data_IF_399709709472
#
_entry.id   IF_399709709472
#
_cell.length_a   1.000
_cell.length_b   1.000
_cell.length_c   1.000
_cell.angle_alpha   90.00
_cell.angle_beta   90.00
_cell.angle_gamma   90.00
#
_symmetry.space_group_name_H-M   'P 1'
#
loop_
_entity.id
_entity.type
_entity.pdbx_description
1 polymer ?
#
# COMPACT_ATOMS: atom_id res chain seq x y z
N UNK A 1 -13.30 20.49 8.01
CA UNK A 1 -13.32 19.47 9.22
C UNK A 1 -12.90 18.43 8.20
N UNK A 2 -13.18 18.31 7.13
CA UNK A 2 -12.07 16.96 6.49
C UNK A 2 -10.41 16.55 6.76
N UNK A 3 -9.76 17.76 7.24
CA UNK A 3 -8.41 18.09 7.40
C UNK A 3 -8.39 17.93 9.02
N UNK A 4 -9.25 18.58 9.82
CA UNK A 4 -9.07 17.98 11.05
C UNK A 4 -9.13 16.93 11.39
N UNK A 5 -10.14 15.90 10.46
CA UNK A 5 -10.14 14.12 10.91
C UNK A 5 -9.15 13.63 10.47
N UNK A 6 -8.20 14.27 9.00
CA UNK A 6 -7.00 12.76 9.24
C UNK A 6 -5.91 13.70 10.01
N UNK A 7 -5.74 14.60 10.51
CA UNK A 7 -5.03 14.94 11.46
C UNK A 7 -4.93 13.83 12.92
N UNK A 8 -6.45 14.05 13.25
CA UNK A 8 -6.53 13.29 14.19
C UNK A 8 -6.81 11.86 14.22
N UNK A 9 -6.43 11.75 12.82
CA UNK A 9 -6.61 9.70 12.26
C UNK A 9 -4.61 9.56 12.42
N UNK A 10 -4.21 10.85 11.94
CA UNK A 10 -2.53 10.26 11.88
C UNK A 10 -1.94 10.74 13.63
N UNK A 11 -2.76 11.54 14.88
CA UNK A 11 -2.28 11.66 15.94
C UNK A 11 -2.79 9.89 16.56
N UNK A 12 -4.10 9.09 16.13
CA UNK A 12 -4.04 8.44 16.86
C UNK A 12 -3.43 7.08 15.92
N UNK A 13 -2.70 6.71 14.80
CA UNK A 13 -2.49 6.65 14.46
C UNK A 13 -0.66 6.23 15.07
N UNK A 14 -0.09 7.41 15.16
CA UNK A 14 0.83 7.73 15.90
C UNK A 14 0.84 7.24 17.31
N UNK A 15 0.15 7.16 17.94
CA UNK A 15 -0.14 6.95 19.58
C UNK A 15 -0.10 5.33 19.53
N UNK A 16 -1.25 4.40 18.41
CA UNK A 16 -1.38 3.13 18.53
C UNK A 16 -0.13 2.59 18.11
N UNK A 17 0.88 2.67 17.19
CA UNK A 17 2.04 1.80 16.88
C UNK A 17 2.71 2.41 17.91
N UNK A 18 3.03 3.53 18.59
CA UNK A 18 4.18 3.59 19.53
C UNK A 18 3.88 3.01 21.05
N UNK A 19 2.18 2.72 20.64
CA UNK A 19 2.07 1.72 22.03
C UNK A 19 2.09 0.59 22.02
N UNK A 20 2.19 -0.06 20.71
CA UNK A 20 1.89 -1.52 20.80
C UNK A 20 2.96 -2.16 18.99
N UNK A 21 3.70 -1.32 18.45
CA UNK A 21 5.09 -1.54 18.21
C UNK A 21 6.32 -1.29 18.91
N UNK A 22 7.74 -2.33 17.89
CA UNK A 22 8.72 -2.02 18.87
C UNK A 22 9.12 -0.09 18.43
N UNK A 23 10.67 -0.10 18.99
CA UNK A 23 10.97 1.13 18.81
C UNK A 23 11.83 1.97 17.10
N UNK A 24 11.21 0.55 15.81
CA UNK A 24 12.03 0.64 15.11
C UNK A 24 10.94 0.14 14.27
N UNK A 25 9.74 1.24 13.46
CA UNK A 25 8.81 0.68 13.19
C UNK A 25 9.34 -0.54 11.72
N UNK A 26 8.55 -1.43 11.28
CA UNK A 26 8.56 -2.31 10.00
C UNK A 26 9.38 -2.93 10.32
N UNK A 27 10.15 -3.43 11.13
CA UNK A 27 11.54 -4.45 11.95
C UNK A 27 11.03 -5.67 11.74
N UNK A 28 10.42 -6.29 12.27
CA UNK A 28 9.92 -7.16 12.34
C UNK A 28 8.23 -7.36 11.67
N UNK A 29 7.76 -8.52 11.60
CA UNK A 29 6.42 -9.05 11.22
C UNK A 29 5.44 -8.81 12.12
N UNK A 30 5.34 -8.64 13.71
CA UNK A 30 4.53 -8.21 13.93
C UNK A 30 4.99 -6.41 13.83
N UNK A 31 5.66 -5.65 13.61
CA UNK A 31 5.66 -4.16 13.63
C UNK A 31 4.73 -4.27 12.27
N UNK A 32 5.05 -4.45 11.54
CA UNK A 32 4.32 -4.51 10.31
C UNK A 32 3.00 -4.96 10.65
N UNK A 33 2.22 -5.99 11.29
CA UNK A 33 0.94 -5.94 11.32
C UNK A 33 -0.06 -4.84 12.63
N UNK A 34 1.02 -4.59 13.08
CA UNK A 34 0.27 -3.58 14.09
C UNK A 34 0.14 -2.35 13.08
N UNK A 35 1.31 -1.99 11.95
CA UNK A 35 1.20 -0.46 11.60
C UNK A 35 -0.47 -0.82 10.10
N UNK A 36 -0.43 -2.16 9.74
CA UNK A 36 -1.49 -2.55 8.96
C UNK A 36 -2.59 -2.61 9.57
N UNK A 37 -3.21 -2.96 10.66
CA UNK A 37 -3.91 -3.09 11.61
C UNK A 37 -4.32 -1.48 12.26
N UNK A 38 -3.41 -1.66 12.75
CA UNK A 38 -3.83 -0.65 13.98
C UNK A 38 -3.12 0.91 13.31
N UNK A 39 -2.56 0.94 12.57
CA UNK A 39 -2.08 2.67 11.93
C UNK A 39 -2.71 2.44 10.54
N UNK A 40 -3.29 1.27 9.54
CA UNK A 40 -3.91 1.82 8.66
C UNK A 40 -5.56 1.44 8.96
N UNK A 41 -5.88 -0.15 8.85
CA UNK A 41 -7.53 -0.26 8.76
C UNK A 41 -8.36 0.66 9.85
N UNK A 42 -7.73 0.40 11.18
CA UNK A 42 -8.44 1.17 12.40
C UNK A 42 -8.76 2.61 12.48
N UNK A 43 -7.32 2.97 12.11
CA UNK A 43 -7.54 4.50 12.18
C UNK A 43 -7.90 5.24 11.22
N UNK A 44 -8.22 4.82 10.11
CA UNK A 44 -8.09 5.41 8.65
C UNK A 44 -9.83 5.78 8.98
N UNK A 45 -10.53 4.70 9.48
CA UNK A 45 -12.33 4.79 9.92
C UNK A 45 -12.06 6.15 10.39
N UNK A 46 -11.53 6.75 11.38
CA UNK A 46 -11.71 8.14 12.25
C UNK A 46 -11.41 9.55 10.88
N UNK A 47 -10.62 9.18 10.10
CA UNK A 47 -11.40 10.96 8.89
C UNK A 47 -12.34 9.91 7.69
N UNK A 48 -12.18 9.00 7.02
CA UNK A 48 -13.11 8.80 6.58
C UNK A 48 -14.62 8.97 7.00
N UNK A 49 -14.91 8.87 8.53
CA UNK A 49 -16.29 8.83 9.24
C UNK A 49 -16.23 10.29 9.23
N UNK A 50 -15.42 11.34 9.38
CA UNK A 50 -15.44 12.46 10.25
C UNK A 50 -16.05 13.59 9.03
N UNK A 51 -15.10 12.71 7.59
CA UNK A 51 -15.15 13.53 6.43
C UNK A 51 -16.58 13.57 5.67
N UNK A 52 -17.18 12.44 5.96
CA UNK A 52 -18.14 11.43 5.35
C UNK A 52 -19.39 12.05 6.36
N UNK A 53 -19.28 12.51 7.33
CA UNK A 53 -20.48 12.95 8.26
C UNK A 53 -20.42 14.42 8.07
N UNK A 54 -19.20 15.24 7.95
CA UNK A 54 -19.35 16.88 7.47
C UNK A 54 -20.01 16.69 6.15
N UNK A 55 -19.53 15.73 5.10
CA UNK A 55 -20.16 15.89 3.33
C UNK A 55 -21.85 16.21 3.38
N UNK A 56 -22.22 14.79 4.17
CA UNK A 56 -23.50 14.70 4.64
C UNK A 56 -24.20 15.86 4.96
N UNK A 57 -23.69 16.43 5.94
CA UNK A 57 -25.08 17.49 7.45
C UNK A 57 -24.55 18.65 6.35
N UNK A 58 -23.55 18.99 5.81
CA UNK A 58 -23.87 20.20 5.13
C UNK A 58 -24.41 20.47 3.62
N UNK A 59 -24.86 19.08 3.56
CA UNK A 59 -25.70 18.81 2.05
C UNK A 59 -25.30 18.21 0.26
N UNK A 60 -23.56 18.18 0.88
CA UNK A 60 -22.88 17.89 0.08
C UNK A 60 -23.06 16.52 -1.22
N UNK A 61 -23.42 15.91 -0.05
CA UNK A 61 -23.58 14.12 -0.32
C UNK A 61 -24.69 13.48 0.40
N UNK A 62 -25.62 13.05 -0.99
CA UNK A 62 -26.84 12.57 -0.48
C UNK A 62 -26.88 11.30 0.22
N UNK A 63 -28.06 10.47 1.07
CA UNK A 63 -27.94 10.12 2.15
C UNK A 63 -27.47 8.41 2.07
N UNK A 64 -27.93 8.19 -0.04
CA UNK A 64 -27.86 7.06 -0.43
C UNK A 64 -26.24 6.82 -0.75
N UNK A 65 -25.10 7.64 -0.84
CA UNK A 65 -24.17 7.36 -0.86
C UNK A 65 -22.93 7.62 0.24
N UNK A 66 -23.80 7.66 1.14
CA UNK A 66 -22.89 7.56 2.63
C UNK A 66 -22.22 6.52 2.61
N UNK A 67 -22.49 5.35 2.68
CA UNK A 67 -21.70 4.20 3.12
C UNK A 67 -20.68 3.83 1.74
N UNK A 68 -21.18 4.06 0.51
CA UNK A 68 -20.16 4.03 -0.60
C UNK A 68 -19.14 5.29 -0.36
N UNK A 69 -19.37 6.38 -0.49
CA UNK A 69 -17.81 7.20 -0.56
C UNK A 69 -17.64 7.20 1.16
N UNK A 70 -18.14 6.67 2.60
CA UNK A 70 -17.20 6.22 3.37
C UNK A 70 -16.37 5.12 2.68
N UNK A 71 -16.21 4.21 2.28
CA UNK A 71 -15.95 2.98 1.75
C UNK A 71 -14.78 3.28 1.45
N UNK A 72 -15.36 4.19 0.66
CA UNK A 72 -14.51 4.76 -0.79
C UNK A 72 -13.17 5.86 -0.45
N UNK A 73 -13.43 6.33 0.87
CA UNK A 73 -12.70 7.45 2.03
C UNK A 73 -11.65 6.47 2.34
N UNK A 74 -12.14 5.65 3.15
CA UNK A 74 -11.09 4.44 3.91
C UNK A 74 -10.38 3.71 3.11
N UNK A 75 -10.99 3.26 1.99
CA UNK A 75 -9.56 3.07 1.40
C UNK A 75 -8.80 3.75 0.91
N UNK A 76 -8.75 4.22 0.11
CA UNK A 76 -7.89 5.64 -0.31
C UNK A 76 -6.79 6.18 0.94
N UNK A 77 -7.45 6.18 1.91
CA UNK A 77 -6.80 6.64 3.45
C UNK A 77 -6.14 5.77 3.81
N UNK A 78 -5.85 4.31 3.72
CA UNK A 78 -5.56 3.03 4.07
C UNK A 78 -4.42 2.85 2.92
N UNK A 79 -4.46 2.69 1.34
CA UNK A 79 -3.52 2.69 0.54
C UNK A 79 -2.58 3.96 0.61
N UNK A 80 -3.30 5.07 1.07
CA UNK A 80 -1.98 6.06 1.14
C UNK A 80 -1.09 5.81 2.45
N UNK A 81 -1.52 5.52 3.25
CA UNK A 81 -0.45 5.19 4.35
C UNK A 81 -0.01 3.93 4.23
N UNK A 82 -0.32 3.08 3.38
CA UNK A 82 0.71 1.89 3.62
C UNK A 82 1.35 1.92 2.08
N UNK A 83 1.39 3.06 1.05
CA UNK A 83 2.52 3.62 0.38
C UNK A 83 3.38 4.03 1.05
N UNK A 84 2.76 5.58 1.97
CA UNK A 84 3.64 6.52 1.67
C UNK A 84 4.19 6.27 3.23
N UNK A 85 4.07 6.06 4.42
CA UNK A 85 4.60 5.93 5.24
C UNK A 85 5.49 5.14 5.24
N UNK A 86 5.56 3.42 4.88
CA UNK A 86 6.81 2.71 4.65
C UNK A 86 7.85 3.02 3.85
N UNK A 87 7.54 3.97 2.75
CA UNK A 87 8.42 4.69 2.22
C UNK A 87 9.02 5.41 2.68
N UNK A 88 7.98 6.75 3.53
CA UNK A 88 9.02 7.78 4.19
C UNK A 88 10.30 6.68 5.52
N UNK A 89 9.35 6.34 5.88
CA UNK A 89 10.67 5.37 6.95
C UNK A 89 11.78 5.27 6.66
N UNK A 90 11.31 3.88 5.40
CA UNK A 90 12.73 3.63 5.30
C UNK A 90 13.72 4.26 4.25
N UNK A 91 13.25 5.44 3.32
CA UNK A 91 14.22 6.48 2.90
C UNK A 91 14.50 7.62 3.67
N UNK A 92 13.68 7.98 4.51
CA UNK A 92 14.37 9.00 5.48
C UNK A 92 14.75 8.71 6.93
N UNK A 93 14.45 7.48 7.87
CA UNK A 93 15.00 7.15 8.80
C UNK A 93 15.84 6.59 9.19
N UNK A 94 15.48 4.84 8.06
CA UNK A 94 16.45 3.88 8.23
C UNK A 94 17.67 4.28 7.67
N UNK A 95 18.61 3.79 8.72
CA UNK A 95 19.68 3.80 8.15
C UNK A 95 20.23 2.82 6.93
N UNK A 96 20.68 3.19 5.53
CA UNK A 96 21.24 2.35 4.68
C UNK A 96 22.13 1.69 4.78
N UNK A 97 22.19 0.52 4.87
CA UNK A 97 23.41 -0.30 5.32
C UNK A 97 24.13 -0.45 3.78
N UNK A 98 24.98 0.31 3.79
CA UNK A 98 26.04 1.12 2.82
C UNK A 98 26.16 -0.12 1.87
N UNK A 99 25.97 -1.11 2.37
CA UNK A 99 26.84 -2.76 2.07
C UNK A 99 26.39 -3.75 2.14
N UNK A 100 25.75 -4.15 1.28
CA UNK A 100 25.40 -5.74 1.06
C UNK A 100 24.42 -5.77 -0.74
N UNK A 101 23.58 -5.18 -1.49
CA UNK A 101 23.01 -5.48 -2.66
C UNK A 101 23.92 -5.23 -3.57
N UNK A 102 24.74 -6.28 -4.10
CA UNK A 102 25.43 -6.79 -4.98
C UNK A 102 24.52 -7.02 -5.67
N UNK A 103 23.45 -5.95 -7.05
CA UNK A 103 22.54 -6.35 -7.66
C UNK A 103 23.63 -6.26 -8.81
N UNK A 104 23.14 -7.97 -9.67
CA UNK A 104 23.33 -8.00 -10.60
C UNK A 104 22.76 -7.66 -11.93
N UNK A 105 23.54 -6.27 -12.49
CA UNK A 105 22.34 -5.91 -13.87
C UNK A 105 21.39 -6.03 -14.22
N UNK A 106 21.79 -7.13 -14.93
CA UNK A 106 21.08 -8.67 -15.59
C UNK A 106 19.60 -9.18 -14.65
N UNK A 107 19.93 -9.25 -13.06
CA UNK A 107 18.49 -9.60 -12.17
C UNK A 107 17.86 -8.42 -11.98
N UNK A 108 18.31 -7.05 -11.85
CA UNK A 108 17.49 -5.92 -12.02
C UNK A 108 17.02 -5.89 -12.82
N UNK A 109 17.54 -5.84 -14.21
CA UNK A 109 16.54 -5.91 -15.78
C UNK A 109 15.72 -7.24 -15.47
N UNK A 110 15.74 -8.08 -15.07
CA UNK A 110 14.80 -8.70 -15.46
C UNK A 110 13.58 -8.66 -14.47
N UNK A 111 13.79 -8.41 -12.87
CA UNK A 111 12.86 -7.81 -11.96
C UNK A 111 12.09 -6.58 -12.99
N UNK A 112 12.79 -5.86 -14.05
CA UNK A 112 11.71 -4.47 -13.92
C UNK A 112 10.91 -5.11 -15.36
N UNK A 113 11.79 -5.97 -16.20
CA UNK A 113 10.67 -6.49 -16.89
C UNK A 113 9.78 -7.47 -16.64
N UNK A 114 9.84 -8.28 -15.47
CA UNK A 114 8.84 -8.79 -15.28
C UNK A 114 7.88 -8.31 -14.64
N UNK A 115 7.87 -6.94 -13.73
CA UNK A 115 6.97 -6.02 -13.96
C UNK A 115 6.27 -5.09 -14.89
N UNK A 116 7.24 -4.71 -15.89
CA UNK A 116 6.42 -4.30 -17.50
C UNK A 116 5.80 -5.24 -17.76
N UNK A 117 5.98 -6.54 -18.08
CA UNK A 117 5.58 -7.62 -18.70
C UNK A 117 4.18 -8.07 -18.19
N UNK A 118 4.29 -7.81 -16.51
CA UNK A 118 2.98 -8.38 -15.68
C UNK A 118 2.08 -7.11 -16.26
N UNK A 119 2.57 -5.82 -15.91
CA UNK A 119 2.02 -4.30 -15.94
C UNK A 119 1.41 -4.18 -17.33
N UNK A 120 1.95 -4.97 -18.30
CA UNK A 120 1.59 -4.63 -19.80
C UNK A 120 0.21 -5.85 -20.25
N UNK A 121 0.63 -7.34 -19.43
CA UNK A 121 -0.15 -8.31 -19.57
C UNK A 121 -1.36 -7.96 -18.82
N UNK A 122 -1.24 -7.61 -17.71
CA UNK A 122 -2.81 -7.58 -16.84
C UNK A 122 -3.75 -6.30 -17.27
N UNK A 123 -2.97 -5.31 -17.19
CA UNK A 123 -3.09 -3.65 -17.64
C UNK A 123 -3.66 -3.53 -18.93
N UNK A 124 -3.25 -4.22 -19.91
CA UNK A 124 -3.37 -4.01 -21.31
C UNK A 124 -3.78 -4.64 -22.19
N UNK A 125 -3.59 -6.10 -21.32
CA UNK A 125 -3.98 -6.71 -22.86
C UNK A 125 -5.42 -7.55 -21.71
N UNK A 126 -5.79 -7.08 -21.03
CA UNK A 126 -6.86 -7.30 -19.77
C UNK A 126 -6.86 -8.56 -19.35
N UNK A 127 -5.87 -9.31 -19.03
CA UNK A 127 -5.67 -10.69 -18.78
C UNK A 127 -5.49 -10.65 -17.27
N UNK A 128 -6.69 -11.49 -16.01
CA UNK A 128 -6.38 -11.36 -14.69
C UNK A 128 -5.02 -12.00 -13.98
N UNK A 129 -3.91 -11.02 -14.38
CA UNK A 129 -2.63 -11.70 -13.78
C UNK A 129 -1.88 -10.92 -13.19
N UNK A 130 -2.90 -9.98 -12.94
CA UNK A 130 -2.16 -8.79 -11.42
C UNK A 130 -1.70 -9.62 -10.07
N UNK A 131 -2.17 -10.88 -9.98
CA UNK A 131 -1.73 -12.09 -8.54
C UNK A 131 -0.16 -11.85 -8.72
N UNK A 132 0.79 -12.10 -9.85
CA UNK A 132 1.87 -12.19 -10.21
C UNK A 132 2.74 -10.69 -9.49
N UNK A 133 2.19 -9.88 -9.36
CA UNK A 133 3.16 -8.81 -7.92
C UNK A 133 3.30 -9.66 -6.83
N UNK A 134 2.42 -10.33 -6.36
CA UNK A 134 2.81 -10.69 -5.16
C UNK A 134 4.50 -11.83 -5.31
N UNK A 135 4.26 -12.79 -6.07
CA UNK A 135 5.76 -13.39 -6.22
C UNK A 135 6.86 -12.43 -6.73
N UNK A 136 6.49 -11.48 -7.44
CA UNK A 136 7.41 -10.50 -7.82
C UNK A 136 8.04 -9.62 -6.89
N UNK A 137 6.90 -9.38 -5.71
CA UNK A 137 7.66 -8.23 -4.07
C UNK A 137 7.93 -9.26 -3.48
N UNK A 138 8.00 -10.34 -3.50
CA UNK A 138 8.54 -11.57 -3.08
C UNK A 138 9.77 -11.41 -3.38
N UNK A 139 9.90 -11.67 -4.48
CA UNK A 139 11.77 -11.53 -5.00
C UNK A 139 12.47 -10.82 -4.95
N UNK A 140 11.55 -9.25 -4.58
CA UNK A 140 12.06 -7.38 -4.58
C UNK A 140 12.38 -7.67 -3.39
N UNK A 141 11.47 -8.16 -2.46
CA UNK A 141 11.65 -8.25 -0.92
C UNK A 141 13.33 -9.50 -0.63
N UNK A 142 13.32 -10.48 -1.57
CA UNK A 142 14.62 -11.17 -0.79
C UNK A 142 15.63 -10.12 -1.03
N UNK A 143 16.07 -9.85 -2.45
CA UNK A 143 16.94 -9.17 -3.29
C UNK A 143 17.29 -8.11 -2.82
N UNK A 144 16.46 -6.64 -2.70
CA UNK A 144 16.53 -5.49 -2.70
C UNK A 144 16.00 -5.19 -0.88
N UNK A 145 15.53 -5.93 -0.31
CA UNK A 145 15.19 -5.91 0.95
C UNK A 145 13.69 -4.45 0.84
N UNK A 146 13.93 -4.17 2.04
CA UNK A 146 12.53 -3.20 2.75
C UNK A 146 12.66 -2.11 1.67
N UNK A 147 13.75 -1.50 1.37
CA UNK A 147 14.10 -0.54 0.26
C UNK A 147 13.68 -0.64 -1.14
N UNK A 148 13.85 -1.91 -2.02
CA UNK A 148 13.14 -1.93 -3.15
C UNK A 148 11.54 -2.88 -3.00
N UNK A 149 10.78 -3.41 -2.10
CA UNK A 149 9.91 -3.33 -1.58
C UNK A 149 8.97 -1.96 -1.94
N UNK A 150 9.35 -1.30 -1.03
CA UNK A 150 8.73 0.15 -0.66
C UNK A 150 8.59 0.62 -2.15
N UNK A 151 9.76 0.83 -2.74
CA UNK A 151 9.56 1.10 -4.10
C UNK A 151 8.75 0.75 -5.33
N UNK A 152 8.91 -0.91 -5.40
CA UNK A 152 7.78 -1.73 -6.20
C UNK A 152 6.31 -1.41 -5.67
N UNK A 153 6.35 -1.32 -4.57
CA UNK A 153 4.58 -0.57 -4.17
C UNK A 153 4.29 0.22 -4.83
N UNK A 154 5.01 1.37 -4.56
CA UNK A 154 4.59 2.65 -5.03
C UNK A 154 4.51 2.53 -6.86
N UNK A 155 5.28 1.93 -7.63
CA UNK A 155 5.13 1.76 -8.91
C UNK A 155 4.13 0.85 -9.20
N UNK A 156 3.62 -0.25 -8.14
CA UNK A 156 2.74 -1.23 -8.30
C UNK A 156 1.02 -0.05 -8.47
N UNK A 157 1.08 0.83 -7.22
CA UNK A 157 -0.41 1.49 -6.73
C UNK A 157 -0.33 2.67 -8.12
N UNK A 158 0.86 3.38 -8.25
CA UNK A 158 0.43 4.09 -9.29
C UNK A 158 0.40 3.97 -11.00
N UNK A 159 1.02 2.50 -11.40
CA UNK A 159 0.86 2.60 -12.55
C UNK A 159 -0.27 1.54 -12.60
N UNK A 160 -1.55 1.13 -11.87
CA UNK A 160 -2.44 0.35 -11.43
C UNK A 160 -3.49 1.67 -11.91
N UNK A 161 -3.29 2.44 -10.22
CA UNK A 161 -4.34 3.64 -10.36
C UNK A 161 -4.45 4.44 -11.93
N UNK A 162 -3.14 4.77 -12.33
CA UNK A 162 -3.10 5.98 -13.29
C UNK A 162 -3.89 4.85 -14.55
N UNK A 163 -3.50 3.50 -15.13
CA UNK A 163 -3.72 3.17 -16.24
C UNK A 163 -5.60 2.31 -15.93
N UNK A 164 -6.04 2.01 -14.96
CA UNK A 164 -7.43 2.09 -14.26
C UNK A 164 -8.43 3.33 -14.45
N UNK A 165 -7.84 4.84 -14.06
CA UNK A 165 -8.30 5.94 -14.03
C UNK A 165 -8.45 6.11 -15.63
N UNK A 166 -7.66 5.52 -16.52
CA UNK A 166 -7.68 6.05 -18.37
C UNK A 166 -8.54 4.99 -18.53
N UNK A 167 -9.48 3.75 -18.08
CA UNK A 167 -9.96 2.83 -18.35
C UNK A 167 -9.41 1.45 -18.74
N UNK A 168 -8.34 1.63 -18.41
CA UNK A 168 -7.40 0.58 -18.95
C UNK A 168 -7.60 -0.55 -17.41
N UNK A 169 -7.39 -1.94 -17.79
CA UNK A 169 -7.27 -3.44 -16.67
C UNK A 169 -8.18 -4.09 -16.81
N UNK A 170 -7.55 -5.49 -16.31
CA UNK A 170 -8.49 -6.70 -16.13
C UNK A 170 -9.80 -6.38 -14.98
N UNK A 171 -9.89 -5.32 -14.49
CA UNK A 171 -10.77 -5.03 -13.30
C UNK A 171 -11.74 -4.08 -13.75
N UNK A 172 -10.92 -3.03 -14.72
CA UNK A 172 -12.12 -2.40 -15.47
C UNK A 172 -13.16 -2.98 -16.41
N UNK A 173 -12.42 -3.96 -17.21
CA UNK A 173 -13.55 -4.80 -18.01
C UNK A 173 -14.22 -5.59 -16.84
N UNK A 174 -14.04 -6.46 -15.81
CA UNK A 174 -14.70 -7.16 -14.99
C UNK A 174 -15.74 -6.77 -14.02
N UNK A 175 -15.33 -5.64 -13.81
CA UNK A 175 -16.06 -4.83 -12.84
C UNK A 175 -16.30 -2.97 -13.17
N UNK A 176 -16.62 -3.15 -14.38
CA UNK A 176 -16.90 -1.60 -14.34
C UNK A 176 -17.17 -0.29 -13.49
N UNK A 177 -18.00 -0.32 -12.60
CA UNK A 177 -19.03 0.56 -12.19
C UNK A 177 -17.99 0.68 -10.05
N UNK A 178 -17.03 -0.32 -10.24
CA UNK A 178 -16.36 -0.26 -8.90
C UNK A 178 -15.10 -0.69 -9.35
N UNK A 179 -14.00 -0.53 -10.33
CA UNK A 179 -13.31 -0.86 -10.64
C UNK A 179 -12.06 -0.64 -9.92
N UNK A 180 -11.88 1.03 -9.51
CA UNK A 180 -11.30 1.79 -8.86
C UNK A 180 -10.84 1.12 -6.79
N UNK A 181 -12.44 0.47 -7.06
CA UNK A 181 -12.27 0.58 -5.31
C UNK A 181 -12.12 -1.02 -5.29
N UNK A 182 -12.30 -2.00 -6.63
CA UNK A 182 -11.44 -3.58 -5.98
C UNK A 182 -9.95 -3.55 -6.18
N UNK A 183 -9.63 -2.38 -7.26
CA UNK A 183 -8.35 -2.23 -7.66
C UNK A 183 -7.47 -1.37 -6.19
N UNK A 184 -8.07 -0.92 -5.30
CA UNK A 184 -7.66 0.13 -4.15
C UNK A 184 -7.26 -1.63 -3.32
N UNK A 185 -8.26 -2.04 -2.77
CA UNK A 185 -8.13 -3.61 -1.97
C UNK A 185 -7.43 -4.15 -2.54
N UNK A 186 -7.36 -4.90 -3.80
CA UNK A 186 -6.55 -5.42 -4.47
C UNK A 186 -4.52 -5.05 -4.69
N UNK A 187 -4.58 -3.74 -4.62
CA UNK A 187 -3.45 -3.12 -4.38
C UNK A 187 -2.99 -3.37 -2.76
N UNK A 188 -3.77 -2.74 -1.95
CA UNK A 188 -3.41 -3.58 -0.33
C UNK A 188 -2.91 -4.34 0.00
N UNK A 189 -4.02 -5.69 -0.19
CA UNK A 189 -3.45 -7.11 -0.58
C UNK A 189 -2.05 -7.61 -0.53
N UNK A 190 -1.66 -6.94 -2.04
CA UNK A 190 -0.05 -7.25 -2.66
C UNK A 190 1.02 -6.36 -1.83
N UNK A 191 0.63 -5.14 -1.25
CA UNK A 191 1.60 -4.15 -0.34
C UNK A 191 1.36 -4.93 1.05
N UNK A 192 0.38 -5.32 1.86
CA UNK A 192 0.85 -5.41 2.68
C UNK A 192 1.31 -6.94 2.96
N UNK A 193 1.12 -7.94 2.30
CA UNK A 193 2.09 -9.28 1.85
C UNK A 193 3.00 -9.04 1.88
N UNK A 194 3.32 -8.23 0.73
CA UNK A 194 4.62 -7.86 0.23
C UNK A 194 5.67 -7.35 1.58
N UNK A 195 5.18 -6.30 2.74
CA UNK A 195 5.66 -5.86 3.16
C UNK A 195 6.19 -6.34 4.85
N UNK A 196 5.09 -7.42 4.92
CA UNK A 196 4.96 -8.64 5.80
C UNK A 196 6.19 -9.40 5.57
N UNK A 197 6.25 -9.65 4.31
CA UNK A 197 7.73 -10.92 3.83
C UNK A 197 8.69 -10.21 4.24
N UNK A 198 8.94 -8.68 3.31
CA UNK A 198 9.82 -8.04 3.72
C UNK A 198 10.83 -7.78 5.06
N UNK A 199 9.88 -7.80 6.23
CA UNK A 199 10.09 -7.48 7.40
C UNK A 199 10.34 -9.12 7.63
N UNK A 200 9.91 -10.13 7.72
CA UNK A 200 10.17 -11.33 8.32
C UNK A 200 11.53 -11.28 7.46
N UNK A 201 12.05 -11.74 6.14
CA UNK A 201 13.34 -11.31 5.38
C UNK A 201 14.34 -10.11 6.42
N UNK A 202 14.01 -9.11 6.75
CA UNK A 202 14.70 -8.58 7.42
C UNK A 202 15.12 -9.13 8.73
N UNK A 203 14.22 -9.04 9.71
CA UNK A 203 14.43 -10.18 11.15
C UNK A 203 15.54 -11.11 11.07
N UNK A 204 15.20 -12.10 9.83
CA UNK A 204 16.02 -13.35 10.22
C UNK A 204 17.43 -13.14 9.66
N UNK A 205 18.18 -11.89 8.99
CA UNK A 205 18.92 -11.62 8.64
C UNK A 205 20.01 -10.70 10.17
N UNK A 206 18.88 -10.26 10.98
CA UNK A 206 19.74 -9.71 12.36
C UNK A 206 19.94 -10.17 13.31
N UNK A 207 19.20 -11.76 13.27
CA UNK A 207 19.49 -13.05 14.01
C UNK A 207 20.73 -13.48 14.07
N UNK A 208 21.25 -13.70 12.48
CA UNK A 208 22.59 -14.14 12.46
C UNK A 208 24.02 -13.37 12.61
#
# INVERSE_FOLDING_TARGET
>A
VVSLGSLIQGLVAWYVIHRFSSAILLKSAKDVLVFLLGGGIVTCMIASTIGVTALYYHGVLPGEYVFSTWLTFWLGDTLGVYIITPFLIVWSMAKWKKGGVKLWSLEAAFMAVGFLAITWISLVKTYPLADLFIPLSVWVAYRCGMHGTVLLNIAIALTSTILTSFGYGCLVAYFPDSAMLVLVGFVEIIIGTALIVAAMINERVDVR
#
